data_IF_121645936766
#
_entry.id   IF_121645936766
#
_cell.length_a   1.000
_cell.length_b   1.000
_cell.length_c   1.000
_cell.angle_alpha   90.00
_cell.angle_beta   90.00
_cell.angle_gamma   90.00
#
_symmetry.space_group_name_H-M   'P 1'
#
loop_
_entity.id
_entity.type
_entity.pdbx_description
1 polymer ?
#
# COMPACT_ATOMS: atom_id res chain seq x y z
N UNK A 1 -1.11 -13.54 -1.64
CA UNK A 1 -2.11 -14.42 -1.55
C UNK A 1 -3.47 -14.13 -1.41
N UNK A 2 -4.81 -14.07 -2.47
CA UNK A 2 -5.81 -14.11 -2.42
C UNK A 2 -6.58 -14.51 -0.77
N UNK A 3 -8.04 -14.22 -0.28
CA UNK A 3 -8.35 -14.81 0.35
C UNK A 3 -8.98 -16.19 0.11
N UNK A 4 -9.35 -16.62 -0.72
CA UNK A 4 -9.73 -18.19 -0.78
C UNK A 4 -8.58 -18.84 -0.97
N UNK A 5 -7.16 -18.43 -0.76
CA UNK A 5 -5.85 -19.13 -0.46
C UNK A 5 -5.39 -19.22 0.78
N UNK A 6 -5.70 -18.49 1.54
CA UNK A 6 -5.97 -18.21 3.13
C UNK A 6 -6.84 -18.85 4.24
N UNK A 7 -7.92 -19.29 3.16
CA UNK A 7 -8.90 -19.80 4.21
C UNK A 7 -8.71 -21.65 3.55
N UNK A 8 -8.20 -21.89 2.39
CA UNK A 8 -8.01 -23.11 1.77
C UNK A 8 -6.72 -23.75 3.05
N UNK A 9 -5.67 -22.57 3.29
CA UNK A 9 -4.29 -22.86 3.90
C UNK A 9 -4.77 -23.77 5.75
N UNK A 10 -6.21 -22.66 5.97
CA UNK A 10 -6.58 -22.45 7.24
C UNK A 10 -7.41 -23.69 7.84
N UNK A 11 -8.08 -24.03 6.83
CA UNK A 11 -9.38 -25.64 6.36
C UNK A 11 -8.05 -26.70 6.52
N UNK A 12 -6.25 -26.62 6.51
CA UNK A 12 -5.53 -27.97 5.92
C UNK A 12 -5.07 -28.43 7.24
N UNK A 13 -5.49 -27.68 8.60
CA UNK A 13 -5.16 -28.08 9.89
C UNK A 13 -6.19 -27.14 10.75
N UNK A 14 -6.95 -27.82 11.82
CA UNK A 14 -7.56 -27.43 13.23
C UNK A 14 -6.66 -26.66 14.12
N UNK A 15 -5.51 -27.06 14.45
CA UNK A 15 -4.54 -26.69 15.45
C UNK A 15 -3.37 -26.16 14.94
N UNK A 16 -3.14 -25.34 14.15
CA UNK A 16 -1.85 -24.31 13.88
C UNK A 16 -2.00 -23.02 14.27
N UNK A 17 -1.25 -21.97 14.63
CA UNK A 17 -1.33 -20.37 15.24
C UNK A 17 -0.50 -20.02 13.51
N UNK A 18 -1.37 -18.99 13.37
CA UNK A 18 -1.43 -18.12 11.89
C UNK A 18 -1.17 -17.13 12.69
N UNK A 19 0.07 -16.37 12.01
CA UNK A 19 0.39 -14.97 12.05
C UNK A 19 0.52 -14.62 10.79
N UNK A 20 -0.39 -13.25 10.04
CA UNK A 20 -0.38 -12.69 9.42
C UNK A 20 0.15 -11.30 9.75
N UNK A 21 1.29 -10.76 8.65
CA UNK A 21 2.03 -9.57 8.28
C UNK A 21 1.71 -8.95 7.84
N UNK A 22 1.73 -7.37 7.33
CA UNK A 22 0.96 -6.71 6.82
C UNK A 22 1.50 -5.45 6.75
N UNK A 23 2.38 -4.22 5.80
CA UNK A 23 2.47 -3.12 5.87
C UNK A 23 1.30 -2.44 5.86
N UNK A 24 0.13 -2.41 5.20
CA UNK A 24 -1.57 -2.07 4.98
C UNK A 24 -1.82 -3.07 4.90
N UNK A 25 -2.88 -3.12 6.13
CA UNK A 25 -4.14 -4.60 5.88
C UNK A 25 -5.48 -4.13 5.29
N UNK A 26 -5.82 -5.22 4.44
CA UNK A 26 -6.44 -4.96 3.20
C UNK A 26 -7.96 -4.72 4.51
N UNK A 27 -9.09 -3.77 3.72
CA UNK A 27 -9.80 -3.36 4.62
C UNK A 27 -10.81 -4.68 5.15
N UNK A 28 -10.89 -5.03 4.77
CA UNK A 28 -11.68 -6.65 5.07
C UNK A 28 -11.26 -7.11 5.98
N UNK A 29 -9.28 -7.84 6.53
CA UNK A 29 -8.56 -8.06 6.90
C UNK A 29 -8.38 -6.99 8.48
N UNK A 30 -8.85 -5.73 7.97
CA UNK A 30 -8.59 -5.33 9.24
C UNK A 30 -10.01 -4.66 9.87
N UNK A 31 -11.36 -5.11 8.94
CA UNK A 31 -12.90 -4.82 9.34
C UNK A 31 -12.80 -6.58 10.46
N UNK A 32 -11.83 -7.50 10.31
CA UNK A 32 -12.44 -8.52 10.99
C UNK A 32 -11.54 -8.76 12.18
N UNK A 33 -10.43 -7.32 12.38
CA UNK A 33 -9.65 -7.31 13.63
C UNK A 33 -10.70 -6.54 14.57
N UNK A 34 -11.04 -5.56 14.11
CA UNK A 34 -11.76 -4.06 14.37
C UNK A 34 -12.92 -4.83 15.12
N UNK A 35 -13.45 -6.03 14.66
CA UNK A 35 -14.36 -6.56 15.16
C UNK A 35 -14.45 -8.15 16.51
N UNK A 36 -12.98 -7.98 17.29
CA UNK A 36 -12.61 -8.68 18.16
C UNK A 36 -12.56 -10.16 17.29
N UNK A 37 -12.91 -10.13 16.26
CA UNK A 37 -12.45 -11.58 15.69
C UNK A 37 -11.27 -11.94 15.06
N UNK A 38 -10.29 -11.50 15.74
CA UNK A 38 -8.96 -11.90 15.42
C UNK A 38 -7.76 -10.68 16.20
N UNK A 39 -6.90 -11.32 17.04
CA UNK A 39 -5.85 -9.98 17.88
C UNK A 39 -5.45 -9.25 16.81
N UNK A 40 -4.68 -7.95 17.14
CA UNK A 40 -4.57 -6.96 16.20
C UNK A 40 -3.41 -6.78 17.19
N UNK A 41 -2.02 -6.81 16.57
CA UNK A 41 -0.70 -5.83 16.95
C UNK A 41 -0.48 -5.04 16.15
N UNK A 42 0.02 -3.92 16.51
CA UNK A 42 0.71 -2.44 15.66
C UNK A 42 1.91 -2.18 16.30
N UNK A 43 2.73 -2.51 15.47
CA UNK A 43 4.40 -1.64 15.24
C UNK A 43 4.55 -0.24 15.03
N UNK A 44 4.00 0.96 15.57
CA UNK A 44 4.39 1.97 15.34
C UNK A 44 5.60 2.58 15.71
N UNK A 45 6.89 2.20 15.97
CA UNK A 45 8.10 2.48 16.22
C UNK A 45 9.39 2.11 14.64
N UNK A 46 9.37 3.39 13.77
CA UNK A 46 10.09 2.98 13.27
C UNK A 46 11.42 2.78 13.08
N UNK A 47 12.67 2.64 12.29
CA UNK A 47 13.60 1.85 12.44
C UNK A 47 14.42 3.39 13.00
N UNK A 48 15.46 3.87 13.36
CA UNK A 48 15.91 4.85 13.60
C UNK A 48 16.86 5.56 12.84
N UNK A 49 16.76 4.77 11.84
CA UNK A 49 17.92 4.98 10.79
C UNK A 49 17.13 5.84 9.11
N UNK A 50 15.95 5.64 9.70
CA UNK A 50 15.03 5.97 8.02
C UNK A 50 14.76 7.66 8.21
N UNK A 51 14.44 8.09 7.09
CA UNK A 51 14.23 9.58 6.72
C UNK A 51 12.97 9.71 6.41
N UNK A 52 11.88 10.18 7.04
CA UNK A 52 10.53 10.31 5.68
C UNK A 52 10.70 11.11 4.77
N UNK A 53 9.96 9.82 3.26
CA UNK A 53 10.19 10.19 2.18
C UNK A 53 9.20 11.53 1.69
N UNK A 54 9.58 12.39 1.17
CA UNK A 54 9.57 13.70 0.75
C UNK A 54 8.35 13.56 -0.62
N UNK A 55 6.94 13.44 -0.80
CA UNK A 55 6.20 13.16 -1.29
C UNK A 55 5.25 14.52 -2.03
N UNK A 56 5.14 14.64 -2.92
CA UNK A 56 4.58 15.78 -3.87
C UNK A 56 3.62 15.20 -4.92
N UNK A 57 2.36 15.54 -5.32
CA UNK A 57 1.01 15.81 -5.82
C UNK A 57 1.54 16.75 -7.38
N UNK A 58 1.88 16.58 -8.29
CA UNK A 58 2.37 17.18 -9.04
C UNK A 58 1.40 16.86 -10.60
N UNK A 59 1.79 17.94 -11.30
CA UNK A 59 1.19 18.05 -12.35
C UNK A 59 2.18 17.17 -13.74
N UNK A 60 1.60 16.68 -14.65
CA UNK A 60 2.67 16.38 -15.75
C UNK A 60 3.52 17.57 -15.98
N UNK A 61 4.55 17.33 -16.37
CA UNK A 61 5.83 18.25 -16.13
C UNK A 61 7.30 17.95 -16.72
N UNK A 62 7.67 18.41 -17.86
CA UNK A 62 8.86 17.96 -18.48
C UNK A 62 9.90 18.45 -17.72
N UNK A 63 9.66 19.33 -17.52
CA UNK A 63 11.36 20.38 -16.84
C UNK A 63 11.52 19.93 -15.19
N UNK A 64 10.59 19.50 -14.49
CA UNK A 64 10.40 18.94 -13.34
C UNK A 64 11.09 17.48 -13.38
N UNK A 65 9.96 16.48 -14.18
CA UNK A 65 10.56 15.17 -14.14
C UNK A 65 11.92 15.02 -14.85
N UNK A 66 12.38 16.24 -15.93
CA UNK A 66 13.88 15.97 -16.40
C UNK A 66 14.79 16.26 -15.75
N UNK A 67 14.44 17.68 -14.52
CA UNK A 67 15.86 18.01 -13.55
C UNK A 67 15.78 17.17 -12.11
N UNK A 68 14.79 16.28 -11.48
CA UNK A 68 14.62 15.61 -10.36
C UNK A 68 15.37 14.44 -10.86
N UNK A 69 15.10 14.19 -12.29
CA UNK A 69 15.61 12.16 -12.78
C UNK A 69 17.59 12.77 -12.77
N UNK A 70 17.91 13.95 -13.39
CA UNK A 70 19.28 14.18 -13.02
C UNK A 70 20.04 14.30 -11.69
N UNK A 71 19.07 15.20 -11.36
CA UNK A 71 19.27 14.64 -9.27
C UNK A 71 19.74 13.84 -8.92
N UNK A 72 19.23 12.91 -8.94
CA UNK A 72 18.97 11.45 -8.55
C UNK A 72 19.99 10.88 -9.36
N UNK A 73 20.20 11.16 -10.80
CA UNK A 73 21.55 10.40 -11.23
C UNK A 73 22.94 10.90 -11.14
N UNK A 74 23.21 12.55 -11.09
CA UNK A 74 23.82 12.85 -10.33
C UNK A 74 24.46 12.80 -8.98
N UNK A 75 23.59 12.59 -7.98
CA UNK A 75 24.27 11.89 -6.70
C UNK A 75 24.25 10.47 -6.85
N UNK A 76 24.24 9.90 -8.08
CA UNK A 76 24.80 7.69 -7.92
C UNK A 76 23.02 7.02 -7.71
N UNK A 77 22.10 7.62 -7.65
CA UNK A 77 20.83 6.98 -7.25
C UNK A 77 20.03 6.55 -8.13
N UNK A 78 18.99 5.64 -8.14
CA UNK A 78 18.39 5.32 -8.70
C UNK A 78 16.93 5.42 -9.17
N UNK A 79 15.97 5.26 -9.80
CA UNK A 79 14.79 5.68 -10.05
C UNK A 79 13.51 4.78 -10.41
N UNK A 80 12.64 4.64 -9.72
CA UNK A 80 11.50 3.96 -10.34
C UNK A 80 10.59 4.64 -11.20
N UNK A 81 9.78 4.29 -11.93
CA UNK A 81 9.11 4.85 -13.35
C UNK A 81 8.12 4.44 -13.10
N UNK A 82 6.57 4.52 -12.75
CA UNK A 82 5.03 3.67 -12.47
C UNK A 82 4.59 4.05 -13.73
N UNK A 83 4.38 3.29 -14.81
CA UNK A 83 3.68 3.43 -15.40
C UNK A 83 2.51 2.29 -15.79
N UNK A 84 1.38 2.84 -15.84
CA UNK A 84 0.85 1.33 -15.55
C UNK A 84 -0.71 1.21 -16.35
N UNK A 85 -0.09 0.95 -17.96
CA UNK A 85 -0.49 0.65 -18.89
C UNK A 85 0.61 0.29 -19.74
N UNK A 86 0.38 -1.26 -20.30
CA UNK A 86 1.47 -2.00 -20.83
C UNK A 86 1.19 -2.03 -22.44
N UNK A 87 0.24 -1.02 -22.75
CA UNK A 87 0.11 -1.23 -24.08
C UNK A 87 1.16 0.04 -24.99
N UNK A 88 1.55 1.24 -24.16
CA UNK A 88 1.49 2.24 -24.45
C UNK A 88 3.54 2.68 -23.23
N UNK A 89 3.67 1.52 -22.81
CA UNK A 89 4.57 1.59 -22.30
C UNK A 89 5.87 1.76 -23.08
N UNK A 90 6.14 1.10 -24.11
CA UNK A 90 7.48 0.97 -24.66
C UNK A 90 7.27 2.77 -25.75
N UNK A 91 6.43 3.06 -25.81
CA UNK A 91 5.98 4.75 -26.64
C UNK A 91 6.44 5.65 -25.00
N UNK A 92 6.10 5.68 -24.44
CA UNK A 92 6.23 6.62 -22.92
C UNK A 92 7.79 6.32 -22.73
N UNK A 93 8.62 4.96 -22.32
CA UNK A 93 9.93 4.99 -23.00
C UNK A 93 10.49 5.56 -23.59
N UNK A 94 10.20 5.58 -24.71
CA UNK A 94 10.90 6.47 -26.06
C UNK A 94 10.92 7.80 -25.19
N UNK A 95 9.74 8.51 -25.07
CA UNK A 95 9.58 10.02 -24.41
C UNK A 95 10.67 9.93 -23.79
N UNK A 96 10.80 8.71 -22.54
CA UNK A 96 11.31 9.06 -21.02
C UNK A 96 12.67 9.20 -21.96
N UNK A 97 13.16 8.36 -22.67
CA UNK A 97 14.20 8.62 -23.65
C UNK A 97 14.83 9.83 -24.11
N UNK A 98 14.48 10.48 -24.84
CA UNK A 98 14.22 11.58 -25.31
C UNK A 98 14.35 12.61 -23.95
N UNK A 99 13.56 13.08 -22.99
CA UNK A 99 13.63 13.87 -22.31
C UNK A 99 14.98 13.95 -21.54
N UNK A 100 15.45 12.55 -21.25
CA UNK A 100 17.29 12.50 -20.69
C UNK A 100 18.08 11.24 -21.18
N UNK A 101 18.52 12.08 -22.36
CA UNK A 101 19.39 11.30 -22.89
C UNK A 101 20.12 10.43 -22.83
N UNK A 102 20.96 10.56 -22.09
CA UNK A 102 22.12 10.00 -21.18
C UNK A 102 21.51 9.13 -19.62
N UNK A 103 20.38 8.77 -19.64
CA UNK A 103 19.85 7.98 -18.37
C UNK A 103 20.20 6.18 -19.54
N UNK A 104 20.49 5.47 -18.76
CA UNK A 104 19.95 4.24 -19.18
C UNK A 104 18.39 2.88 -18.56
N UNK A 105 17.54 3.26 -19.49
CA UNK A 105 16.19 3.27 -18.90
C UNK A 105 16.02 1.62 -19.56
N UNK A 106 15.35 0.97 -18.69
CA UNK A 106 14.99 -0.50 -19.12
C UNK A 106 13.72 -0.89 -18.77
N UNK A 107 12.74 -1.20 -19.55
CA UNK A 107 11.13 -1.64 -19.18
C UNK A 107 11.03 -2.96 -18.56
N UNK A 108 9.85 -3.01 -17.52
CA UNK A 108 9.92 -4.22 -17.09
C UNK A 108 8.03 -4.51 -16.66
N UNK A 109 7.93 -5.33 -17.15
CA UNK A 109 6.03 -5.30 -17.29
C UNK A 109 5.55 -6.51 -17.10
N UNK A 110 4.12 -7.09 -17.03
CA UNK A 110 3.68 -8.69 -16.33
C UNK A 110 3.78 -9.47 -17.39
N UNK A 111 4.05 -9.28 -19.01
CA UNK A 111 3.69 -9.41 -20.04
C UNK A 111 5.15 -10.19 -20.63
N UNK A 112 6.27 -9.95 -19.93
CA UNK A 112 7.60 -9.97 -20.18
C UNK A 112 7.82 -11.68 -19.51
N UNK A 113 8.63 -12.51 -20.25
CA UNK A 113 9.09 -14.10 -19.63
C UNK A 113 9.17 -13.98 -18.65
N UNK A 114 8.87 -14.95 -16.97
CA UNK A 114 9.47 -14.31 -16.11
C UNK A 114 11.65 -14.63 -15.47
N UNK A 115 12.41 -15.32 -16.41
CA UNK A 115 13.35 -15.15 -16.50
C UNK A 115 14.57 -13.97 -17.05
N UNK A 116 13.77 -13.29 -17.68
CA UNK A 116 14.15 -12.48 -18.45
C UNK A 116 13.57 -11.26 -17.57
N UNK A 117 12.86 -10.96 -16.63
CA UNK A 117 12.16 -9.97 -15.63
C UNK A 117 12.90 -10.22 -14.68
N UNK A 118 13.28 -11.42 -14.34
CA UNK A 118 14.36 -11.90 -12.87
C UNK A 118 15.17 -11.18 -13.38
N UNK A 119 15.89 -11.51 -14.68
CA UNK A 119 17.33 -10.76 -15.03
C UNK A 119 17.36 -8.96 -15.06
N UNK A 120 16.36 -8.50 -15.51
CA UNK A 120 16.15 -6.56 -15.56
C UNK A 120 16.07 -6.21 -14.03
N UNK A 121 15.75 -7.08 -13.32
CA UNK A 121 15.20 -6.91 -11.51
C UNK A 121 17.17 -7.22 -11.13
N UNK A 122 17.36 -8.10 -11.33
CA UNK A 122 19.09 -8.56 -10.83
C UNK A 122 19.81 -7.10 -11.25
N UNK A 123 19.74 -7.01 -12.31
CA UNK A 123 20.69 -5.75 -13.17
C UNK A 123 20.27 -4.35 -12.15
N UNK A 124 19.24 -3.99 -12.05
CA UNK A 124 18.56 -2.88 -11.36
C UNK A 124 19.09 -3.17 -9.71
N UNK A 125 18.88 -4.12 -9.31
CA UNK A 125 19.81 -4.14 -7.92
C UNK A 125 21.47 -3.80 -7.93
N UNK A 126 21.88 -4.17 -9.29
CA UNK A 126 23.40 -4.31 -9.18
C UNK A 126 23.63 -2.45 -9.52
N UNK A 127 23.18 -1.94 -9.83
CA UNK A 127 23.25 -0.52 -10.32
C UNK A 127 23.87 -0.27 -11.59
N UNK A 128 22.95 -1.47 -12.48
CA UNK A 128 23.46 -1.40 -13.94
C UNK A 128 23.14 -0.43 -14.66
N UNK A 129 21.83 0.07 -14.63
CA UNK A 129 21.24 1.27 -15.40
C UNK A 129 20.16 2.14 -14.40
N UNK A 130 19.70 3.05 -14.73
CA UNK A 130 19.30 4.23 -13.59
C UNK A 130 18.25 4.10 -13.80
N UNK A 131 17.23 3.90 -14.94
CA UNK A 131 15.91 3.86 -14.32
C UNK A 131 14.88 3.11 -14.93
N UNK A 132 14.22 2.68 -13.72
CA UNK A 132 13.07 1.14 -14.21
C UNK A 132 11.93 1.89 -14.54
N UNK A 133 11.48 1.77 -15.85
CA UNK A 133 10.28 2.16 -15.94
C UNK A 133 9.37 0.72 -15.92
N UNK A 134 8.22 0.87 -15.21
CA UNK A 134 7.53 -0.55 -14.74
C UNK A 134 5.94 -0.50 -14.55
N UNK A 135 5.31 -1.47 -14.90
CA UNK A 135 3.55 -1.15 -14.44
C UNK A 135 3.93 -1.52 -12.44
N UNK A 136 3.28 -2.14 -12.40
CA UNK A 136 3.03 -2.04 -10.79
C UNK A 136 3.63 -3.67 -10.02
N UNK A 137 4.50 -4.36 -11.17
CA UNK A 137 5.28 -5.08 -10.77
C UNK A 137 6.10 -4.96 -9.75
N UNK A 138 6.79 -3.24 -9.51
CA UNK A 138 7.08 -3.27 -8.35
C UNK A 138 6.79 -3.44 -6.63
N UNK A 139 5.56 -3.65 -6.82
CA UNK A 139 4.95 -4.19 -5.50
C UNK A 139 5.37 -5.30 -4.71
N UNK A 140 5.98 -6.32 -5.33
CA UNK A 140 6.06 -7.66 -5.09
C UNK A 140 7.62 -8.29 -4.45
N UNK A 141 7.87 -7.16 -3.75
CA UNK A 141 9.00 -7.37 -2.56
C UNK A 141 10.77 -6.80 -2.97
N UNK A 142 10.71 -6.31 -4.09
CA UNK A 142 11.87 -5.77 -4.14
C UNK A 142 12.51 -4.76 -3.15
N UNK A 143 13.57 -5.60 -3.07
CA UNK A 143 14.46 -4.32 -2.38
C UNK A 143 15.91 -3.58 -3.10
N UNK A 144 15.84 -2.45 -3.68
CA UNK A 144 16.92 -1.62 -3.89
C UNK A 144 17.06 -0.28 -3.05
N UNK A 145 18.14 -0.83 -2.04
CA UNK A 145 18.83 1.01 -1.52
C UNK A 145 18.83 1.85 -2.43
N UNK A 146 19.76 1.89 -3.49
CA UNK A 146 19.62 3.02 -4.50
C UNK A 146 18.70 3.59 -5.11
N UNK A 147 17.68 3.21 -4.51
CA UNK A 147 16.12 3.62 -5.65
C UNK A 147 15.57 4.76 -4.65
N UNK A 148 16.34 5.98 -4.76
CA UNK A 148 15.39 7.01 -3.68
C UNK A 148 14.56 7.85 -4.22
N UNK A 149 14.22 7.71 -5.46
CA UNK A 149 13.33 8.74 -6.16
C UNK A 149 12.61 7.53 -7.09
N UNK A 150 10.99 8.18 -7.03
CA UNK A 150 9.55 6.96 -7.69
C UNK A 150 8.85 8.19 -8.08
N UNK A 151 8.54 7.94 -9.46
CA UNK A 151 7.57 8.84 -10.00
C UNK A 151 5.97 7.81 -10.42
N UNK A 152 5.04 8.11 -10.12
CA UNK A 152 3.99 7.00 -10.38
C UNK A 152 3.27 8.15 -10.80
N UNK A 153 3.08 7.51 -12.14
CA UNK A 153 2.06 8.27 -13.41
C UNK A 153 1.00 8.04 -13.11
N UNK A 154 -0.10 8.92 -13.34
CA UNK A 154 -1.87 8.18 -13.29
C UNK A 154 -1.57 8.24 -11.67
N UNK A 155 -1.64 8.85 -10.98
CA UNK A 155 -1.70 8.35 -9.71
C UNK A 155 -3.04 8.28 -9.08
N UNK A 156 -3.81 8.86 -9.88
CA UNK A 156 -5.47 9.25 -9.53
C UNK A 156 -6.21 7.49 -9.94
N UNK A 157 -5.72 6.89 -10.60
CA UNK A 157 -6.11 5.52 -11.11
C UNK A 157 -5.28 4.59 -9.92
N UNK A 158 -4.49 4.91 -9.09
CA UNK A 158 -4.02 3.29 -8.01
C UNK A 158 -5.36 3.68 -6.69
N UNK A 159 -5.23 2.55 -5.92
CA UNK A 159 -5.77 2.55 -4.95
C UNK A 159 -5.22 3.07 -3.75
N UNK A 160 -5.31 3.52 -2.64
CA UNK A 160 -4.55 4.22 -1.29
C UNK A 160 -3.45 3.23 -0.83
N UNK A 161 -3.60 1.95 -0.63
CA UNK A 161 -2.93 1.04 -0.22
C UNK A 161 -1.80 0.81 -1.53
N UNK A 162 -2.07 0.82 -2.69
CA UNK A 162 -1.31 0.31 -4.12
C UNK A 162 -0.32 2.00 -3.51
N UNK A 163 -0.31 2.99 -3.91
CA UNK A 163 0.30 4.03 -3.74
C UNK A 163 1.01 4.12 -2.53
N UNK A 164 0.66 3.69 -1.04
CA UNK A 164 1.70 3.79 -0.26
C UNK A 164 2.54 2.40 -0.50
N UNK A 165 2.41 1.68 -0.87
CA UNK A 165 3.15 0.10 -0.82
C UNK A 165 4.24 0.71 -1.91
N UNK A 166 3.81 1.51 -3.11
CA UNK A 166 5.24 1.77 -4.32
C UNK A 166 5.86 3.23 -3.58
N UNK A 167 5.31 4.31 -3.23
CA UNK A 167 5.72 5.17 -1.73
C UNK A 167 7.01 4.19 -1.32
N UNK A 168 6.92 3.11 -0.41
CA UNK A 168 7.83 2.71 0.61
C UNK A 168 8.54 1.67 -0.29
N UNK A 169 8.94 1.32 -1.42
CA UNK A 169 9.89 1.44 -2.41
C UNK A 169 11.12 1.77 -2.25
N UNK A 170 11.19 3.32 -2.06
CA UNK A 170 12.32 4.00 -2.20
C UNK A 170 12.27 4.50 -0.57
N UNK A 171 13.71 5.12 -0.05
CA UNK A 171 13.63 5.50 1.00
C UNK A 171 14.03 4.63 2.11
N UNK A 172 15.12 3.63 1.28
CA UNK A 172 15.42 1.91 1.97
C UNK A 172 17.24 2.24 2.79
N UNK A 173 17.58 4.04 2.53
CA UNK A 173 18.92 4.19 2.53
C UNK A 173 18.88 5.19 3.83
N UNK A 174 19.70 6.23 3.82
CA UNK A 174 20.00 7.02 4.47
C UNK A 174 20.39 8.32 3.92
N UNK A 175 19.62 8.15 2.37
CA UNK A 175 20.25 9.94 1.40
C UNK A 175 18.53 10.02 1.84
N UNK A 176 18.31 11.39 1.25
CA UNK A 176 16.99 11.90 0.71
C UNK A 176 16.22 11.09 -0.34
N UNK A 177 15.13 10.45 0.32
CA UNK A 177 13.90 9.82 -1.26
C UNK A 177 12.78 11.29 -1.47
N UNK A 178 12.56 10.66 -2.70
CA UNK A 178 10.88 11.72 -3.17
C UNK A 178 10.44 10.49 -3.93
N UNK A 179 8.93 10.83 -3.77
CA UNK A 179 8.02 10.04 -4.52
C UNK A 179 7.00 11.30 -4.83
N UNK A 180 7.21 11.20 -6.32
CA UNK A 180 6.25 11.97 -7.03
C UNK A 180 4.54 11.65 -7.36
N UNK A 181 4.10 11.56 -7.17
CA UNK A 181 2.26 11.46 -7.44
C UNK A 181 1.92 12.46 -8.79
N UNK A 182 2.03 11.83 -9.87
CA UNK A 182 1.74 12.42 -11.08
C UNK A 182 0.29 12.27 -11.52
N UNK A 183 -0.26 13.56 -11.41
CA UNK A 183 -2.41 13.51 -11.85
C UNK A 183 -2.31 14.61 -12.35
N UNK A 184 -3.39 14.40 -13.79
CA UNK A 184 -4.04 15.54 -14.14
C UNK A 184 -4.69 16.61 -13.06
N UNK A 185 -5.20 17.75 -13.70
CA UNK A 185 -5.61 18.79 -12.52
C UNK A 185 -6.93 17.79 -11.72
N UNK A 186 -6.79 18.31 -10.57
CA UNK A 186 -7.38 17.68 -9.39
C UNK A 186 -8.99 17.82 -9.79
N UNK A 187 -9.95 19.09 -10.81
CA UNK A 187 -10.96 19.42 -11.21
C UNK A 187 -11.16 18.30 -11.83
N UNK A 188 -10.55 17.75 -12.74
CA UNK A 188 -10.64 16.20 -13.42
C UNK A 188 -10.59 14.87 -13.26
N UNK A 189 -10.30 14.82 -12.11
CA UNK A 189 -10.47 13.34 -11.58
C UNK A 189 -12.04 13.33 -10.34
N UNK A 190 -12.20 12.16 -10.05
CA UNK A 190 -13.43 12.07 -9.61
C UNK A 190 -12.86 12.28 -7.77
N UNK A 191 -14.34 12.33 -6.99
CA UNK A 191 -14.26 12.54 -5.67
C UNK A 191 -13.46 11.82 -5.01
N UNK A 192 -13.17 10.45 -5.30
CA UNK A 192 -12.75 9.42 -4.06
C UNK A 192 -11.22 9.07 -4.74
N UNK A 193 -10.93 9.41 -5.85
CA UNK A 193 -9.75 10.04 -6.35
C UNK A 193 -9.01 11.39 -5.88
N UNK A 194 -9.49 11.85 -5.55
CA UNK A 194 -8.87 13.74 -4.72
C UNK A 194 -8.62 12.99 -3.28
N UNK A 195 -9.73 11.96 -2.66
CA UNK A 195 -9.94 11.99 -1.30
C UNK A 195 -8.41 10.93 -0.72
N UNK A 196 -7.77 10.11 -1.92
CA UNK A 196 -7.04 8.93 -2.41
C UNK A 196 -5.82 10.50 -1.99
N UNK A 197 -5.84 10.88 -2.91
CA UNK A 197 -4.90 11.64 -3.50
C UNK A 197 -4.49 12.31 -1.82
N UNK A 198 -5.10 13.25 -1.41
CA UNK A 198 -5.26 14.06 -0.48
C UNK A 198 -4.29 12.72 0.80
N UNK A 199 -5.10 11.73 1.14
CA UNK A 199 -4.78 11.09 2.11
C UNK A 199 -3.53 10.99 1.83
N UNK A 200 -2.73 10.34 0.89
CA UNK A 200 -1.28 9.86 0.57
C UNK A 200 -0.17 10.95 0.74
N UNK A 201 -0.69 12.33 0.59
CA UNK A 201 0.05 13.48 0.92
C UNK A 201 -0.30 13.59 2.48
N UNK A 202 -1.07 13.50 2.76
CA UNK A 202 -1.28 13.83 4.34
C UNK A 202 -0.87 12.87 5.42
N UNK A 203 -0.23 11.62 5.08
CA UNK A 203 -0.15 10.48 5.66
C UNK A 203 1.41 10.10 5.43
N UNK A 204 2.28 11.28 5.36
CA UNK A 204 3.90 11.18 4.81
C UNK A 204 4.45 10.21 5.72
N UNK A 205 4.45 10.16 7.27
CA UNK A 205 5.03 9.86 7.79
C UNK A 205 5.23 8.24 8.00
N UNK A 206 6.29 8.09 8.69
CA UNK A 206 7.13 6.64 8.91
C UNK A 206 6.08 6.10 9.92
N UNK A 207 5.33 4.96 9.53
CA UNK A 207 4.48 4.04 9.78
C UNK A 207 2.82 4.66 10.14
N UNK A 208 3.13 5.40 9.04
CA UNK A 208 1.19 5.83 8.49
C UNK A 208 0.52 4.39 7.94
N UNK A 209 1.32 3.06 8.10
CA UNK A 209 0.05 2.10 7.23
C UNK A 209 -1.21 1.96 7.57
N UNK A 210 -1.21 1.95 9.06
CA UNK A 210 -2.66 0.98 9.62
C UNK A 210 -3.81 2.65 9.52
N UNK A 211 -2.91 3.98 9.47
CA UNK A 211 -3.91 5.13 9.49
C UNK A 211 -4.31 5.58 7.97
N UNK A 212 -3.22 4.90 7.07
CA UNK A 212 -3.86 4.76 5.40
C UNK A 212 -4.72 4.02 5.30
N UNK A 213 -4.77 2.97 5.63
CA UNK A 213 -5.38 1.42 5.91
C UNK A 213 -6.74 1.89 6.23
N UNK A 214 -7.15 2.28 7.30
CA UNK A 214 -8.22 2.96 7.90
C UNK A 214 -9.00 4.20 6.70
N UNK A 215 -7.61 4.87 6.52
CA UNK A 215 -8.62 5.95 5.47
C UNK A 215 -9.15 5.37 3.96
N UNK A 216 -8.28 4.44 3.97
CA UNK A 216 -8.91 3.48 2.42
C UNK A 216 -10.46 2.91 2.86
N UNK A 217 -10.52 2.47 4.02
CA UNK A 217 -11.48 1.56 4.34
C UNK A 217 -12.92 2.91 4.53
N UNK A 218 -12.57 4.02 5.14
CA UNK A 218 -13.32 5.11 4.96
C UNK A 218 -13.76 5.39 3.48
N UNK A 219 -12.70 6.02 2.63
CA UNK A 219 -13.08 6.42 1.36
C UNK A 219 -13.99 5.22 0.74
N UNK A 220 -13.68 4.00 0.64
CA UNK A 220 -14.09 2.76 -0.17
C UNK A 220 -15.77 2.59 0.34
N UNK A 221 -15.93 3.14 1.75
CA UNK A 221 -17.02 2.81 2.70
C UNK A 221 -16.80 1.04 2.81
N UNK A 222 -17.66 0.59 4.24
CA UNK A 222 -16.97 -0.75 4.14
C UNK A 222 -17.91 -1.75 3.47
N UNK A 223 -17.48 -1.62 2.61
CA UNK A 223 -17.98 -2.34 1.75
C UNK A 223 -18.27 -4.03 1.86
N UNK A 224 -19.39 -3.97 1.72
CA UNK A 224 -20.02 -5.33 2.24
C UNK A 224 -19.39 -6.48 2.65
N UNK A 225 -19.68 -6.46 3.88
CA UNK A 225 -18.73 -7.85 4.88
C UNK A 225 -19.44 -9.24 4.67
N UNK A 226 -20.93 -9.37 3.94
CA UNK A 226 -21.47 -10.29 3.64
C UNK A 226 -22.11 -10.25 2.32
N UNK A 227 -21.70 -9.72 1.19
CA UNK A 227 -22.49 -9.89 -0.21
C UNK A 227 -23.31 -8.48 -0.35
N UNK A 228 -22.76 -8.15 -1.56
CA UNK A 228 -23.50 -7.14 -2.60
C UNK A 228 -24.01 -5.72 -2.64
N UNK A 229 -24.58 -5.24 -1.28
CA UNK A 229 -25.40 -4.08 -1.57
C UNK A 229 -25.13 -2.95 0.00
N UNK A 230 -24.12 -3.05 0.58
CA UNK A 230 -24.21 -1.82 1.45
C UNK A 230 -22.96 -1.03 1.39
N UNK A 231 -22.38 -0.70 0.15
CA UNK A 231 -21.33 0.61 0.10
C UNK A 231 -22.01 1.62 0.58
N UNK A 232 -21.71 2.04 1.62
CA UNK A 232 -22.67 3.42 2.02
C UNK A 232 -22.81 3.65 3.27
N UNK A 233 -23.18 2.95 4.19
CA UNK A 233 -23.33 3.06 5.66
C UNK A 233 -22.45 4.22 6.13
N UNK A 234 -21.23 3.53 5.78
CA UNK A 234 -20.30 4.25 6.91
C UNK A 234 -19.61 5.85 6.34
N UNK A 235 -20.20 6.13 5.14
CA UNK A 235 -20.22 7.27 5.22
C UNK A 235 -21.26 8.54 5.28
N UNK A 236 -22.62 7.74 6.02
CA UNK A 236 -23.75 7.96 6.30
C UNK A 236 -23.65 8.29 7.57
N UNK A 237 -23.41 7.50 8.40
CA UNK A 237 -23.18 7.24 10.15
C UNK A 237 -21.92 7.67 10.40
N UNK A 238 -20.58 8.05 9.79
CA UNK A 238 -19.77 8.36 10.60
C UNK A 238 -18.36 6.86 10.90
N UNK A 239 -17.55 6.78 11.00
CA UNK A 239 -16.74 5.26 11.12
C UNK A 239 -17.19 5.03 12.68
N UNK A 240 -16.83 6.04 13.57
CA UNK A 240 -16.70 6.04 15.26
C UNK A 240 -18.13 5.44 15.48
N UNK A 241 -19.52 5.69 15.11
CA UNK A 241 -20.79 5.24 14.68
C UNK A 241 -20.84 3.56 14.86
N UNK A 242 -20.02 3.37 13.21
CA UNK A 242 -20.66 2.12 12.65
C UNK A 242 -19.45 1.01 13.55
N UNK A 243 -18.00 1.34 14.03
CA UNK A 243 -17.66 0.84 14.82
C UNK A 243 -18.46 0.21 16.51
N UNK A 244 -18.77 1.42 16.70
CA UNK A 244 -19.71 1.25 18.34
C UNK A 244 -21.19 0.23 17.65
N UNK A 245 -21.79 0.42 16.87
CA UNK A 245 -22.90 -0.36 16.81
C UNK A 245 -22.44 -2.07 15.95
N UNK A 246 -21.24 -2.15 15.43
CA UNK A 246 -20.94 -3.22 15.31
C UNK A 246 -20.15 -4.28 16.46
N UNK A 247 -19.40 -3.30 17.69
CA UNK A 247 -19.01 -3.98 18.82
C UNK A 247 -20.29 -4.37 19.43
N UNK A 248 -21.36 -3.48 19.27
CA UNK A 248 -22.91 -4.21 20.28
C UNK A 248 -22.66 -5.21 19.27
N UNK A 249 -23.08 -5.23 18.31
CA UNK A 249 -23.77 -6.51 17.73
C UNK A 249 -22.93 -7.85 17.80
N UNK A 250 -21.61 -7.64 18.12
CA UNK A 250 -20.44 -8.72 18.13
C UNK A 250 -20.95 -9.12 19.59
N UNK A 251 -20.98 -8.75 20.31
CA UNK A 251 -21.10 -8.90 21.91
C UNK A 251 -22.64 -9.30 22.55
N UNK A 252 -23.92 -8.66 21.50
CA UNK A 252 -24.84 -9.40 21.31
C UNK A 252 -25.19 -10.97 21.30
N UNK A 253 -24.17 -11.29 19.70
CA UNK A 253 -24.65 -12.32 18.97
C UNK A 253 -23.31 -13.61 20.29
N UNK A 254 -22.08 -12.65 20.60
CA UNK A 254 -21.18 -13.66 21.53
C UNK A 254 -22.28 -14.32 22.71
N UNK A 255 -23.04 -13.14 23.38
CA UNK A 255 -23.99 -13.60 24.48
C UNK A 255 -25.44 -14.11 24.42
N UNK A 256 -25.79 -14.23 22.87
CA UNK A 256 -27.02 -14.86 23.06
C UNK A 256 -26.66 -16.26 22.10
N UNK A 257 -26.31 -16.10 21.14
CA UNK A 257 -26.27 -17.14 19.88
C UNK A 257 -25.17 -18.54 20.46
N UNK A 258 -23.61 -17.82 20.48
CA UNK A 258 -22.38 -18.48 20.63
C UNK A 258 -22.01 -18.42 22.46
N UNK A 259 -22.94 -18.06 23.21
CA UNK A 259 -22.35 -18.19 24.50
C UNK A 259 -22.09 -19.77 25.22
N UNK A 260 -22.01 -20.79 24.44
CA UNK A 260 -21.34 -21.80 24.44
C UNK A 260 -19.80 -22.35 24.31
N UNK A 261 -19.74 -21.49 23.28
CA UNK A 261 -18.15 -21.04 22.49
C UNK A 261 -17.51 -20.48 23.10
N UNK A 262 -18.14 -19.56 23.78
CA UNK A 262 -16.97 -18.55 24.29
C UNK A 262 -17.08 -18.25 26.11
N UNK A 263 -17.47 -19.51 26.80
CA UNK A 263 -17.30 -20.19 28.12
C UNK A 263 -15.75 -20.10 28.50
N UNK A 264 -14.99 -20.70 27.94
CA UNK A 264 -13.77 -20.51 28.42
C UNK A 264 -12.70 -19.64 28.63
N UNK A 265 -13.38 -18.30 27.79
CA UNK A 265 -12.35 -16.99 27.94
C UNK A 265 -12.72 -16.17 29.03
N UNK A 266 -13.80 -16.59 29.87
CA UNK A 266 -13.94 -15.25 31.08
C UNK A 266 -13.35 -16.26 32.33
N UNK A 267 -12.60 -17.22 32.39
CA UNK A 267 -11.84 -18.22 33.36
C UNK A 267 -10.79 -17.29 33.76
N UNK A 268 -9.80 -16.61 33.14
CA UNK A 268 -8.25 -15.85 33.18
C UNK A 268 -8.71 -14.87 33.16
N UNK A 269 -9.10 -13.81 33.58
CA UNK A 269 -9.43 -12.32 34.12
C UNK A 269 -9.57 -12.48 35.52
N UNK A 270 -10.11 -12.88 36.38
CA UNK A 270 -10.53 -13.77 38.04
C UNK A 270 -8.71 -14.18 38.88
N UNK A 271 -8.22 -14.18 37.86
CA UNK A 271 -6.98 -14.87 38.99
C UNK A 271 -6.06 -13.90 38.92
N UNK A 272 -5.70 -12.65 38.60
CA UNK A 272 -4.73 -11.49 38.74
C UNK A 272 -5.20 -10.33 39.81
N UNK A 273 -5.65 -10.84 40.64
CA UNK A 273 -5.64 -9.65 41.92
C UNK A 273 -5.79 -10.47 43.35
N UNK A 274 -4.62 -11.15 43.11
CA UNK A 274 -3.78 -11.62 44.88
C UNK A 274 -2.94 -11.98 44.84
N UNK A 275 -1.86 -10.86 44.69
CA UNK A 275 -0.55 -11.40 45.27
C UNK A 275 0.95 -10.21 45.55
#
# INVERSE_FOLDING_TARGET
FGVNVKEKIRSLKENIDVLTLTATPIPRTLQYSLMSARDLSIINTPPSNRVPIQSEVIRFDNNLIRDSIRFEIERGGQIFFVHNRIDNISEFGIWLQELVPNAKIKIAHSKIEGKKLEKIMLEFINNEFDILLSTTIIESGLDVPNANTIFINNAQNFGLSDLHQMRGRVGRSNKNAFCYFITPPLSSITDDAKKRIAAINQYSELGSGFNISMKDLEIRGAGDILGGEQSGFINDIGFETYQKILSEAVNELKNSEFKRLFKDDQIDESTTEET
#
